data_IF_744017703590
#
_entry.id   IF_744017703590
#
_cell.length_a   1.000
_cell.length_b   1.000
_cell.length_c   1.000
_cell.angle_alpha   90.00
_cell.angle_beta   90.00
_cell.angle_gamma   90.00
#
_symmetry.space_group_name_H-M   'P 1'
#
loop_
_entity.id
_entity.type
_entity.pdbx_description
1 polymer ?
#
# COMPACT_ATOMS: atom_id res chain seq x y z
N UNK A 1 -5.19 -8.79 34.43
CA UNK A 1 -4.45 -8.07 33.10
C UNK A 1 -4.88 -6.51 33.36
N UNK A 2 -3.85 -5.56 33.35
CA UNK A 2 -4.36 -4.65 33.20
C UNK A 2 -5.21 -3.99 32.04
N UNK A 3 -5.84 -3.47 31.98
CA UNK A 3 -6.36 -2.63 30.92
C UNK A 3 -5.42 -2.48 29.56
N UNK A 4 -5.57 -2.65 28.61
CA UNK A 4 -4.79 -2.10 27.03
C UNK A 4 -5.33 -0.51 26.91
N UNK A 5 -4.26 0.32 27.53
CA UNK A 5 -4.99 1.64 26.86
C UNK A 5 -4.73 2.62 25.57
N UNK A 6 -3.99 2.40 25.00
CA UNK A 6 -3.96 2.47 23.42
C UNK A 6 -3.59 0.73 22.59
N UNK A 7 -4.39 0.72 21.51
CA UNK A 7 -4.86 0.28 20.07
C UNK A 7 -3.92 0.69 19.13
N UNK A 8 -2.88 0.08 18.53
CA UNK A 8 -2.21 0.76 17.43
C UNK A 8 -2.65 -0.45 16.18
N UNK A 9 -3.26 -0.31 15.02
CA UNK A 9 -3.71 -0.85 14.10
C UNK A 9 -2.70 -0.76 12.83
N UNK A 10 -1.66 -1.57 12.35
CA UNK A 10 -0.90 -0.71 11.16
C UNK A 10 -1.05 -1.75 9.70
N UNK A 11 -1.42 -0.95 8.43
CA UNK A 11 -2.07 -1.45 7.88
C UNK A 11 -3.88 -1.97 7.77
N UNK A 12 -4.10 -1.42 8.46
CA UNK A 12 -5.84 -1.24 8.69
C UNK A 12 -6.75 -1.84 7.54
N UNK A 13 -6.19 -0.74 6.57
CA UNK A 13 -7.06 -0.88 5.17
C UNK A 13 -6.76 -2.00 4.34
N UNK A 14 -5.74 -2.98 4.88
CA UNK A 14 -5.84 -4.13 3.98
C UNK A 14 -6.61 -5.29 5.04
N UNK A 15 -7.30 -5.06 6.17
CA UNK A 15 -8.18 -6.45 6.76
C UNK A 15 -9.40 -5.51 6.34
N UNK A 16 -10.12 -6.91 6.90
CA UNK A 16 -11.99 -7.23 7.00
C UNK A 16 -12.20 -6.59 7.82
N UNK A 17 -13.24 -5.81 8.16
CA UNK A 17 -13.67 -4.95 9.58
C UNK A 17 -14.21 -6.25 10.43
N UNK A 18 -14.13 -7.70 9.99
CA UNK A 18 -14.15 -8.59 11.21
C UNK A 18 -12.85 -8.42 11.51
N UNK A 19 -11.85 -9.04 10.98
CA UNK A 19 -10.14 -9.25 11.21
C UNK A 19 -9.82 -7.85 12.52
N UNK A 20 -10.43 -6.49 12.01
CA UNK A 20 -9.69 -5.39 13.18
C UNK A 20 -10.62 -5.41 14.09
N UNK A 21 -12.01 -5.91 14.45
CA UNK A 21 -12.46 -6.09 15.67
C UNK A 21 -12.05 -7.21 16.51
N UNK A 22 -11.32 -8.03 16.21
CA UNK A 22 -10.82 -9.14 17.03
C UNK A 22 -9.63 -8.41 18.02
N UNK A 23 -9.14 -7.11 17.75
CA UNK A 23 -8.23 -6.59 18.82
C UNK A 23 -9.00 -5.69 19.25
N UNK A 24 -9.67 -5.18 18.79
CA UNK A 24 -10.83 -4.37 19.31
C UNK A 24 -11.38 -4.59 20.72
N UNK A 25 -12.14 -6.38 20.57
CA UNK A 25 -12.60 -6.92 21.84
C UNK A 25 -11.74 -7.31 23.16
N UNK A 26 -10.34 -7.02 23.33
CA UNK A 26 -9.07 -7.13 23.99
C UNK A 26 -9.93 -6.24 25.11
N UNK A 27 -9.04 -6.48 26.60
CA UNK A 27 -10.12 -5.38 27.45
C UNK A 27 -9.57 -3.93 27.23
N UNK A 28 -10.19 -3.27 26.77
CA UNK A 28 -10.85 -1.60 26.67
C UNK A 28 -9.26 -0.88 26.50
N UNK A 29 -9.22 -1.10 25.34
CA UNK A 29 -8.28 0.03 24.74
C UNK A 29 -9.47 1.16 24.46
N UNK A 30 -8.86 2.31 25.54
CA UNK A 30 -9.75 3.68 25.46
C UNK A 30 -8.94 4.34 24.11
N UNK A 31 -8.25 4.17 23.51
CA UNK A 31 -8.04 4.99 22.11
C UNK A 31 -7.74 3.57 21.32
N UNK A 32 -7.57 3.81 19.90
CA UNK A 32 -7.58 3.18 18.88
C UNK A 32 -7.36 3.98 18.10
N UNK A 33 -5.88 3.36 17.07
CA UNK A 33 -4.99 4.25 16.03
C UNK A 33 -5.19 3.13 14.91
N UNK A 34 -6.14 3.76 14.08
CA UNK A 34 -5.91 2.84 12.57
C UNK A 34 -4.89 3.74 11.79
N UNK A 35 -3.74 2.70 11.07
CA UNK A 35 -2.93 3.56 10.36
C UNK A 35 -3.04 2.48 9.22
N UNK A 36 -3.14 3.13 7.70
CA UNK A 36 -3.73 2.37 6.58
C UNK A 36 -3.98 3.27 5.41
N UNK A 37 -3.93 2.60 4.06
CA UNK A 37 -4.23 3.70 3.11
C UNK A 37 -5.10 2.73 2.33
N UNK A 38 -6.69 3.53 1.66
CA UNK A 38 -7.38 2.80 0.78
C UNK A 38 -6.78 2.71 -0.79
N UNK A 39 -5.59 3.94 -0.98
CA UNK A 39 -5.45 3.48 -2.35
C UNK A 39 -4.61 2.25 -2.64
N UNK A 40 -4.05 1.76 -1.48
CA UNK A 40 -3.56 0.48 -1.61
C UNK A 40 -3.87 -0.68 -1.69
N UNK A 41 -3.35 -1.85 -1.76
CA UNK A 41 -3.99 -3.53 -1.22
C UNK A 41 -5.28 -3.35 -0.72
N UNK A 42 -6.41 -4.24 -1.26
CA UNK A 42 -7.52 -4.51 -0.51
C UNK A 42 -7.36 -5.70 0.46
N UNK A 43 -8.38 -5.38 1.23
CA UNK A 43 -8.32 -6.92 1.65
C UNK A 43 -8.46 -8.59 0.67
N UNK A 44 -8.13 -9.27 1.38
CA UNK A 44 -8.29 -10.46 0.22
C UNK A 44 -9.46 -10.62 0.07
N UNK A 45 -10.25 -10.99 -0.93
CA UNK A 45 -11.28 -12.26 -0.53
C UNK A 45 -11.98 -12.98 -1.81
N UNK A 46 -11.62 -14.23 -1.70
CA UNK A 46 -11.88 -15.40 -2.48
C UNK A 46 -12.97 -15.74 -3.21
N UNK A 47 -14.32 -15.58 -2.19
CA UNK A 47 -15.80 -16.04 -2.94
C UNK A 47 -16.36 -14.99 -3.31
N UNK A 48 -16.45 -14.86 -4.67
CA UNK A 48 -17.15 -13.40 -5.32
C UNK A 48 -18.55 -13.34 -4.98
N UNK A 49 -19.24 -14.03 -3.89
CA UNK A 49 -20.28 -13.48 -3.21
C UNK A 49 -19.99 -12.72 -2.04
N UNK A 50 -19.06 -12.89 -1.57
CA UNK A 50 -18.26 -12.06 -0.37
C UNK A 50 -18.24 -10.90 -0.96
N UNK A 51 -17.26 -10.76 -2.17
CA UNK A 51 -16.94 -9.53 -2.62
C UNK A 51 -18.29 -8.87 -3.09
N UNK A 52 -18.92 -8.98 -3.64
CA UNK A 52 -19.94 -8.69 -4.43
C UNK A 52 -20.60 -7.90 -2.99
N UNK A 53 -20.90 -8.85 -1.80
CA UNK A 53 -21.35 -8.31 -0.76
C UNK A 53 -20.32 -7.12 0.20
N UNK A 54 -19.49 -7.14 -0.47
CA UNK A 54 -18.45 -5.55 0.35
C UNK A 54 -17.90 -6.23 1.23
N UNK A 55 -17.44 -7.55 1.12
CA UNK A 55 -16.96 -8.19 2.90
C UNK A 55 -15.33 -7.65 3.47
N UNK A 56 -14.76 -7.23 2.06
CA UNK A 56 -13.28 -6.80 1.47
C UNK A 56 -13.12 -5.72 2.10
N UNK A 57 -14.00 -4.84 2.44
CA UNK A 57 -14.26 -3.18 3.07
C UNK A 57 -13.39 -3.38 4.56
N UNK A 58 -12.52 -2.45 4.66
CA UNK A 58 -12.01 -2.47 6.13
C UNK A 58 -12.77 -1.22 7.06
N UNK A 59 -12.61 -1.71 8.57
CA UNK A 59 -13.09 -0.62 9.31
C UNK A 59 -12.41 0.68 9.32
N UNK A 60 -11.24 0.56 9.08
CA UNK A 60 -10.66 2.48 8.52
C UNK A 60 -11.16 2.83 7.28
N UNK A 61 -11.50 2.08 6.37
CA UNK A 61 -12.31 2.59 5.50
C UNK A 61 -14.09 2.96 5.35
N UNK A 62 -14.37 2.21 5.88
CA UNK A 62 -16.04 2.53 6.93
C UNK A 62 -16.05 3.60 8.00
N UNK A 63 -15.49 3.94 8.70
CA UNK A 63 -15.14 4.97 9.55
C UNK A 63 -14.49 6.14 9.02
N UNK A 64 -13.96 6.55 7.89
CA UNK A 64 -13.76 7.55 6.87
C UNK A 64 -15.58 7.76 6.39
N UNK A 65 -15.63 6.89 5.77
CA UNK A 65 -17.09 7.16 5.01
C UNK A 65 -18.36 7.74 6.02
N UNK A 66 -18.42 7.50 7.59
CA UNK A 66 -19.14 7.64 8.02
C UNK A 66 -19.33 9.16 8.45
N UNK A 67 -18.10 10.05 8.02
CA UNK A 67 -18.20 11.30 8.14
C UNK A 67 -17.72 11.75 9.62
N UNK A 68 -17.64 10.94 11.07
CA UNK A 68 -17.65 11.51 12.41
C UNK A 68 -16.05 11.29 12.08
N UNK A 69 -15.15 10.36 11.57
CA UNK A 69 -13.66 10.72 11.68
C UNK A 69 -12.60 10.94 10.84
N UNK A 70 -12.31 12.52 11.04
CA UNK A 70 -11.00 12.70 10.19
C UNK A 70 -9.98 12.17 9.58
N UNK A 71 -10.08 12.13 8.43
CA UNK A 71 -8.67 11.12 7.57
C UNK A 71 -7.44 12.29 7.86
N UNK A 72 -6.28 11.35 8.68
CA UNK A 72 -5.08 12.45 8.54
C UNK A 72 -4.00 11.87 7.34
N UNK A 73 -3.52 12.46 5.98
CA UNK A 73 -3.29 11.91 5.35
C UNK A 73 -1.50 12.65 5.55
N UNK A 74 -0.59 11.64 5.83
CA UNK A 74 0.67 11.78 6.05
C UNK A 74 1.16 11.87 4.41
N UNK A 75 0.87 13.34 4.36
CA UNK A 75 2.01 14.03 2.78
C UNK A 75 3.27 13.82 2.46
N UNK A 76 3.86 13.79 3.21
CA UNK A 76 5.61 13.63 2.72
C UNK A 76 6.30 12.24 2.66
N UNK A 77 6.45 11.97 1.61
CA UNK A 77 7.45 10.18 1.08
C UNK A 77 8.85 10.49 1.23
N UNK A 78 9.79 9.93 1.72
CA UNK A 78 11.14 9.84 2.31
C UNK A 78 11.90 8.56 1.45
N UNK A 79 10.98 8.22 0.67
CA UNK A 79 11.42 6.32 -0.10
C UNK A 79 11.65 6.45 -1.20
N UNK A 80 11.53 7.23 -2.27
CA UNK A 80 11.40 7.26 -3.87
C UNK A 80 11.75 8.00 -4.27
N UNK A 81 12.88 8.50 -5.58
CA UNK A 81 13.46 9.60 -6.12
C UNK A 81 12.15 10.13 -6.85
N UNK A 82 11.84 11.91 -6.83
CA UNK A 82 10.73 12.13 -7.24
C UNK A 82 10.48 12.43 -8.27
N UNK A 83 10.81 11.52 -9.35
CA UNK A 83 10.43 10.98 -10.73
C UNK A 83 9.53 9.72 -10.49
N UNK A 84 10.17 8.74 -9.79
CA UNK A 84 9.06 7.54 -9.91
C UNK A 84 7.68 7.76 -8.79
N UNK A 85 8.21 9.22 -7.63
CA UNK A 85 6.54 9.65 -7.12
C UNK A 85 5.54 10.33 -8.20
N UNK A 86 5.80 11.08 -8.97
CA UNK A 86 5.62 11.41 -10.37
C UNK A 86 3.87 10.64 -10.22
N UNK A 87 4.04 9.74 -10.81
CA UNK A 87 2.98 9.15 -11.33
C UNK A 87 1.73 8.91 -9.99
N UNK A 88 2.65 7.93 -9.30
CA UNK A 88 1.76 7.05 -8.17
C UNK A 88 0.67 8.47 -7.32
N UNK A 89 1.68 10.05 -7.01
CA UNK A 89 0.84 10.84 -6.47
C UNK A 89 0.09 11.90 -7.60
N UNK A 90 0.02 11.51 -8.85
CA UNK A 90 -0.59 12.11 -10.18
C UNK A 90 -2.13 11.43 -9.47
N UNK A 91 -1.72 10.19 -9.68
CA UNK A 91 -3.16 9.39 -9.94
C UNK A 91 -3.71 9.17 -9.02
N UNK A 92 -2.93 9.22 -7.74
CA UNK A 92 -3.95 8.16 -6.38
C UNK A 92 -4.45 9.36 -5.28
N UNK A 93 -3.19 10.23 -5.47
CA UNK A 93 -3.19 11.40 -4.11
C UNK A 93 -3.22 12.44 -4.80
N UNK A 94 -4.03 12.95 -5.98
CA UNK A 94 -4.09 14.10 -6.47
C UNK A 94 -2.83 15.24 -5.82
N UNK A 95 -1.85 14.95 -6.42
CA UNK A 95 -0.54 15.67 -6.01
C UNK A 95 -0.36 16.40 -4.88
N UNK A 96 -1.00 15.42 -3.46
CA UNK A 96 -0.52 16.13 -2.41
C UNK A 96 -0.02 15.76 -1.86
N UNK A 97 1.15 14.66 -2.36
CA UNK A 97 2.35 14.04 -1.78
C UNK A 97 3.45 14.89 -2.26
N UNK A 98 4.37 15.41 -1.10
CA UNK A 98 5.42 16.06 -1.42
C UNK A 98 6.82 14.97 -1.19
N UNK A 99 7.79 15.73 -1.72
CA UNK A 99 9.47 14.95 -1.35
C UNK A 99 9.95 15.44 -0.58
N UNK A 100 10.52 14.50 0.56
CA UNK A 100 11.31 15.12 1.88
C UNK A 100 12.56 14.98 1.22
N UNK A 101 13.42 15.78 1.99
CA UNK A 101 15.06 16.48 2.10
C UNK A 101 15.59 15.90 1.61
N UNK A 102 15.37 14.36 2.21
CA UNK A 102 16.82 13.29 1.58
C UNK A 102 16.32 12.54 0.60
N UNK A 103 15.14 12.89 -0.24
CA UNK A 103 15.28 12.33 -1.89
C UNK A 103 15.40 12.78 -2.68
N UNK A 104 15.40 14.40 -2.28
CA UNK A 104 16.14 15.72 -3.13
C UNK A 104 17.60 16.02 -3.03
N UNK A 105 18.33 14.97 -2.11
CA UNK A 105 19.89 15.06 -1.82
C UNK A 105 20.32 14.30 -3.59
N UNK A 106 21.58 15.27 -3.80
CA UNK A 106 22.27 14.52 -5.07
C UNK A 106 22.63 12.76 -4.59
N UNK A 107 23.12 13.19 -3.29
CA UNK A 107 23.24 12.05 -2.53
C UNK A 107 22.26 10.44 -2.87
N UNK A 108 21.03 10.78 -3.22
CA UNK A 108 20.13 10.01 -3.11
C UNK A 108 19.83 9.19 -4.07
N UNK A 109 20.94 9.85 -5.08
CA UNK A 109 21.01 9.59 -6.80
C UNK A 109 22.20 8.61 -6.74
N UNK A 110 22.43 7.20 -6.50
CA UNK A 110 23.56 6.56 -6.83
C UNK A 110 22.97 6.37 -8.52
N UNK A 111 24.38 6.40 -8.57
CA UNK A 111 24.01 5.55 -10.68
C UNK A 111 25.17 4.45 -10.15
N UNK A 112 24.63 3.01 -10.04
CA UNK A 112 25.44 1.98 -10.07
C UNK A 112 26.30 1.52 -11.49
N UNK A 113 25.30 1.99 -12.53
CA UNK A 113 24.81 2.01 -13.83
C UNK A 113 25.69 3.13 -14.93
N UNK A 114 26.76 2.60 -16.08
CA UNK A 114 26.97 4.19 -16.73
C UNK A 114 26.12 4.02 -18.04
N UNK A 115 25.04 4.98 -18.16
CA UNK A 115 24.39 5.41 -19.82
C UNK A 115 23.29 6.06 -19.38
N UNK A 116 22.46 6.71 -19.92
CA UNK A 116 21.87 7.58 -19.62
C UNK A 116 20.18 6.70 -19.69
N UNK A 117 20.37 5.54 -20.06
CA UNK A 117 19.46 5.31 -20.02
C UNK A 117 18.81 4.24 -18.20
N UNK A 118 19.86 4.58 -17.49
CA UNK A 118 19.65 3.96 -16.22
C UNK A 118 19.67 5.03 -15.51
N UNK A 119 17.99 5.36 -15.96
CA UNK A 119 17.43 6.54 -14.60
C UNK A 119 17.01 5.96 -13.60
N UNK A 120 15.98 7.07 -12.47
CA UNK A 120 15.49 5.96 -11.29
C UNK A 120 14.73 5.08 -11.86
N UNK A 121 13.67 5.22 -12.70
CA UNK A 121 13.24 3.64 -13.38
C UNK A 121 13.43 3.59 -14.89
N UNK A 122 13.10 2.41 -15.19
CA UNK A 122 12.96 1.99 -16.72
C UNK A 122 12.20 1.28 -16.82
N UNK A 123 11.00 1.14 -18.23
CA UNK A 123 10.17 0.04 -18.29
C UNK A 123 10.89 -0.63 -19.69
N UNK A 124 11.40 -2.22 -19.30
CA UNK A 124 12.00 -2.90 -20.24
C UNK A 124 10.86 -3.52 -21.07
N UNK A 125 10.58 -3.56 -22.41
CA UNK A 125 9.88 -4.58 -22.71
C UNK A 125 10.33 -5.95 -23.17
N UNK A 126 9.55 -7.19 -22.77
CA UNK A 126 10.27 -8.41 -23.12
C UNK A 126 9.16 -8.58 -24.46
N UNK A 127 9.81 -8.25 -25.26
CA UNK A 127 9.28 -8.68 -26.68
C UNK A 127 8.70 -10.50 -27.08
N UNK A 128 9.40 -11.14 -26.43
CA UNK A 128 9.45 -12.50 -26.40
C UNK A 128 9.06 -13.53 -25.29
N UNK A 129 8.56 -12.78 -24.36
CA UNK A 129 7.82 -13.16 -23.11
C UNK A 129 6.78 -13.55 -23.46
N UNK A 130 6.48 -15.07 -22.25
CA UNK A 130 5.17 -16.10 -22.08
C UNK A 130 5.43 -16.52 -21.02
N UNK A 131 3.61 -16.23 -20.48
CA UNK A 131 3.26 -16.80 -19.20
C UNK A 131 3.05 -18.33 -19.54
N UNK A 132 3.97 -19.03 -18.12
CA UNK A 132 3.32 -20.23 -18.36
C UNK A 132 3.18 -20.45 -16.49
N UNK A 133 2.49 -22.18 -16.42
CA UNK A 133 2.15 -22.51 -15.09
C UNK A 133 3.40 -22.87 -14.37
N UNK A 134 3.19 -22.30 -13.37
CA UNK A 134 4.22 -24.11 -12.73
C UNK A 134 3.30 -24.49 -11.78
N UNK A 135 4.47 -25.56 -11.28
CA UNK A 135 3.48 -27.46 -10.92
C UNK A 135 2.89 -26.56 -9.33
N UNK A 136 2.33 -25.79 -8.78
CA UNK A 136 1.85 -24.95 -7.87
C UNK A 136 0.83 -23.78 -8.70
N UNK A 137 0.36 -23.94 -9.89
CA UNK A 137 -0.55 -23.23 -10.82
C UNK A 137 -0.30 -21.91 -10.44
N UNK A 138 0.87 -21.22 -9.76
CA UNK A 138 1.05 -19.86 -10.38
C UNK A 138 1.64 -19.48 -11.58
N UNK A 139 1.61 -18.10 -12.24
CA UNK A 139 1.96 -17.86 -13.43
C UNK A 139 3.71 -17.16 -13.18
N UNK A 140 4.82 -17.70 -14.78
CA UNK A 140 5.40 -17.13 -14.38
C UNK A 140 6.38 -16.81 -15.87
N UNK A 141 6.98 -15.97 -16.42
CA UNK A 141 8.02 -15.94 -17.68
C UNK A 141 9.47 -16.43 -17.39
N UNK A 142 9.94 -17.04 -18.18
CA UNK A 142 11.14 -17.91 -18.11
C UNK A 142 11.80 -16.20 -19.13
N UNK A 143 11.50 -15.39 -19.95
CA UNK A 143 12.04 -14.54 -20.16
C UNK A 143 12.24 -13.58 -19.38
N UNK A 144 11.55 -13.29 -18.60
CA UNK A 144 11.58 -11.89 -17.19
C UNK A 144 12.50 -11.93 -16.65
N UNK A 145 13.00 -13.85 -16.14
CA UNK A 145 13.88 -14.20 -15.15
C UNK A 145 15.10 -14.06 -15.91
N UNK A 146 15.91 -12.92 -15.08
CA UNK A 146 17.31 -12.72 -15.71
C UNK A 146 18.17 -13.00 -14.34
#
# INVERSE_FOLDING_TARGET
>A
MSPLELLVIDEAAQLKECESTISLQLLGPGYAILMGDERQLPAMVKSQISEEADFGRSLFQSLACLGGHKKHLLNVQYRMHPSINLFPNREFYNNQIQNGQNVKDRRYNRRFLKGKMYNSYLFINVSHGKEEFDDKRSRKNKVEVI
#
